data_IF_667610653307
#
_entry.id   IF_667610653307
#
_cell.length_a   1.000
_cell.length_b   1.000
_cell.length_c   1.000
_cell.angle_alpha   90.00
_cell.angle_beta   90.00
_cell.angle_gamma   90.00
#
_symmetry.space_group_name_H-M   'P 1'
#
loop_
_entity.id
_entity.type
_entity.pdbx_description
1 polymer ?
#
# COMPACT_ATOMS: atom_id res chain seq x y z
N UNK A 1 -2.45 21.34 19.67
CA UNK A 1 -3.74 21.35 19.75
C UNK A 1 -4.09 21.19 17.58
N UNK A 2 -3.67 21.90 17.09
CA UNK A 2 -3.85 21.87 15.61
C UNK A 2 -3.54 20.45 15.16
N UNK A 3 -2.10 20.22 15.41
CA UNK A 3 -1.64 18.47 15.31
C UNK A 3 -2.55 17.30 15.15
N UNK A 4 -2.95 17.36 16.82
CA UNK A 4 -3.92 16.51 17.01
C UNK A 4 -5.34 16.31 16.46
N UNK A 5 -5.74 17.79 15.93
CA UNK A 5 -6.90 17.50 15.42
C UNK A 5 -6.86 16.98 13.61
N UNK A 6 -5.95 17.43 13.40
CA UNK A 6 -5.17 17.43 11.95
C UNK A 6 -5.22 15.53 11.81
N UNK A 7 -4.48 15.54 12.64
CA UNK A 7 -4.34 13.52 12.96
C UNK A 7 -5.55 12.87 12.72
N UNK A 8 -6.53 13.65 14.05
CA UNK A 8 -7.69 12.69 13.82
C UNK A 8 -8.45 12.51 12.66
N UNK A 9 -8.52 13.87 11.77
CA UNK A 9 -9.09 14.00 10.73
C UNK A 9 -8.57 13.35 9.55
N UNK A 10 -7.37 12.89 9.19
CA UNK A 10 -6.63 12.05 8.66
C UNK A 10 -7.23 10.12 8.89
N UNK A 11 -7.24 10.43 10.16
CA UNK A 11 -7.60 8.97 10.85
C UNK A 11 -9.19 8.58 10.35
N UNK A 12 -9.78 9.39 10.76
CA UNK A 12 -10.92 9.48 10.29
C UNK A 12 -11.30 8.74 8.91
N UNK A 13 -10.82 9.96 7.79
CA UNK A 13 -10.98 9.64 6.52
C UNK A 13 -10.29 8.07 6.09
N UNK A 14 -9.76 7.72 7.15
CA UNK A 14 -8.42 6.29 6.60
C UNK A 14 -9.14 5.23 7.34
N UNK A 15 -10.17 5.29 8.06
CA UNK A 15 -11.36 4.33 8.51
C UNK A 15 -12.53 4.29 7.94
N UNK A 16 -12.76 5.53 6.81
CA UNK A 16 -14.19 5.35 6.43
C UNK A 16 -13.96 4.98 5.08
N UNK A 17 -12.66 4.51 4.36
CA UNK A 17 -11.87 4.48 3.43
C UNK A 17 -11.88 2.92 3.60
N UNK A 18 -11.19 2.15 4.42
CA UNK A 18 -11.46 0.87 5.37
C UNK A 18 -12.88 0.56 5.36
N UNK A 19 -13.89 1.23 5.64
CA UNK A 19 -15.32 0.48 6.32
C UNK A 19 -15.94 0.40 4.64
N UNK A 20 -15.53 1.00 3.84
CA UNK A 20 -15.68 0.74 2.93
C UNK A 20 -15.57 -0.44 2.30
N UNK A 21 -14.03 -0.75 2.46
CA UNK A 21 -13.07 -1.98 1.29
C UNK A 21 -13.37 -2.92 1.99
N UNK A 22 -13.35 -3.08 3.76
CA UNK A 22 -13.76 -4.03 4.54
C UNK A 22 -14.69 -5.39 4.03
N UNK A 23 -16.20 -4.54 3.46
CA UNK A 23 -17.09 -6.16 3.49
C UNK A 23 -16.40 -6.80 1.74
N UNK A 24 -15.33 -6.24 1.07
CA UNK A 24 -14.94 -6.83 -0.11
C UNK A 24 -13.99 -8.02 0.25
N UNK A 25 -13.31 -7.23 1.34
CA UNK A 25 -12.34 -7.94 1.70
C UNK A 25 -12.55 -9.32 2.23
N UNK A 26 -13.36 -8.93 3.59
CA UNK A 26 -14.26 -9.99 3.88
C UNK A 26 -14.62 -10.93 3.27
N UNK A 27 -15.18 -11.02 1.85
CA UNK A 27 -16.20 -11.79 0.57
C UNK A 27 -14.95 -12.65 0.38
N UNK A 28 -14.00 -11.90 0.06
CA UNK A 28 -12.90 -12.42 -0.64
C UNK A 28 -11.87 -13.66 0.17
N UNK A 29 -11.84 -13.37 1.74
CA UNK A 29 -11.49 -14.18 2.85
C UNK A 29 -12.35 -15.39 3.03
N UNK A 30 -13.60 -15.51 2.38
CA UNK A 30 -14.33 -16.48 2.59
C UNK A 30 -13.98 -17.48 1.35
N UNK A 31 -13.56 -17.00 0.13
CA UNK A 31 -13.30 -17.25 -1.18
C UNK A 31 -11.67 -17.96 -1.34
N UNK A 32 -11.41 -17.95 -0.24
CA UNK A 32 -10.08 -18.73 -0.26
C UNK A 32 -8.82 -17.31 -0.32
N UNK A 33 -9.11 -16.42 -0.34
CA UNK A 33 -7.78 -15.26 -0.22
C UNK A 33 -8.20 -14.59 0.97
N UNK A 34 -7.90 -15.23 2.32
CA UNK A 34 -7.62 -14.66 3.54
C UNK A 34 -7.16 -13.44 3.99
N UNK A 35 -7.98 -12.29 4.46
CA UNK A 35 -6.89 -10.78 4.80
C UNK A 35 -7.08 -11.63 6.41
N UNK A 36 -5.70 -11.29 6.54
CA UNK A 36 -5.28 -12.05 7.90
C UNK A 36 -4.14 -10.54 8.28
N UNK A 37 -4.92 -10.00 9.12
CA UNK A 37 -4.34 -8.69 10.02
C UNK A 37 -3.14 -8.78 10.63
N UNK A 38 -2.99 -9.86 10.69
CA UNK A 38 -1.70 -10.05 11.87
C UNK A 38 -0.95 -11.89 11.31
N UNK A 39 -0.91 -11.48 10.07
CA UNK A 39 -0.21 -12.25 8.97
C UNK A 39 1.43 -11.94 9.24
N UNK A 40 1.81 -13.22 9.63
CA UNK A 40 3.14 -12.55 9.89
C UNK A 40 4.29 -13.35 10.09
N UNK A 41 3.62 -14.51 10.10
CA UNK A 41 4.40 -16.33 9.47
C UNK A 41 4.26 -16.17 8.08
N UNK A 42 5.71 -16.42 7.40
CA UNK A 42 6.41 -16.53 6.03
C UNK A 42 4.87 -17.27 5.53
N UNK A 43 4.77 -18.65 6.71
CA UNK A 43 3.78 -20.10 6.23
C UNK A 43 2.52 -19.27 5.99
N UNK A 44 1.57 -18.50 6.24
CA UNK A 44 0.56 -17.56 6.87
C UNK A 44 0.06 -16.91 5.45
N UNK A 45 0.67 -16.60 4.66
CA UNK A 45 0.56 -16.23 3.37
C UNK A 45 0.71 -16.91 2.02
N UNK A 46 -0.37 -17.03 1.13
CA UNK A 46 -0.65 -17.98 -0.11
C UNK A 46 1.32 -17.27 -0.64
N UNK A 47 1.87 -18.49 -1.31
CA UNK A 47 2.45 -18.26 -2.03
C UNK A 47 2.10 -19.06 -3.82
N UNK A 48 2.20 -18.07 -4.76
CA UNK A 48 1.49 -18.65 -6.05
C UNK A 48 2.75 -18.91 -6.58
N UNK A 49 2.45 -19.96 -7.62
CA UNK A 49 3.20 -20.85 -8.10
C UNK A 49 4.06 -20.15 -9.12
N UNK A 50 3.77 -19.32 -9.29
CA UNK A 50 4.50 -18.26 -10.43
C UNK A 50 4.87 -17.08 -9.75
N UNK A 51 6.09 -16.61 -10.11
CA UNK A 51 6.29 -15.37 -8.91
C UNK A 51 6.11 -14.29 -9.89
N UNK A 52 6.26 -13.21 -8.75
CA UNK A 52 5.11 -12.41 -9.30
C UNK A 52 5.27 -11.21 -10.82
N UNK A 53 6.86 -11.39 -11.41
CA UNK A 53 6.85 -11.31 -12.18
C UNK A 53 8.20 -11.78 -12.64
N UNK A 54 8.38 -11.81 -14.15
CA UNK A 54 9.86 -12.60 -14.05
C UNK A 54 11.08 -12.18 -13.66
N UNK A 55 12.23 -12.65 -12.98
CA UNK A 55 13.30 -12.02 -12.41
C UNK A 55 12.84 -11.26 -10.93
N UNK A 56 11.91 -11.58 -10.36
CA UNK A 56 10.97 -11.30 -8.92
C UNK A 56 12.11 -12.19 -7.98
N UNK A 57 12.80 -11.55 -6.95
CA UNK A 57 13.34 -12.06 -5.50
C UNK A 57 13.17 -11.51 -4.75
N UNK A 58 13.72 -11.79 -3.44
CA UNK A 58 13.86 -11.55 -2.48
C UNK A 58 12.07 -12.29 -1.60
N UNK A 59 11.84 -11.39 -0.36
CA UNK A 59 10.47 -12.60 0.34
C UNK A 59 9.61 -12.40 0.05
N UNK A 60 8.99 -11.25 -0.98
CA UNK A 60 7.92 -11.11 -2.10
C UNK A 60 7.84 -11.75 -3.45
N UNK A 61 9.01 -12.38 -3.54
CA UNK A 61 9.00 -12.82 -4.91
C UNK A 61 8.38 -13.54 -5.20
N UNK A 62 6.90 -14.20 -4.79
CA UNK A 62 5.82 -15.06 -4.83
C UNK A 62 4.61 -14.75 -4.60
N UNK A 63 4.90 -13.30 -4.20
CA UNK A 63 3.40 -12.86 -3.77
C UNK A 63 2.28 -12.99 -5.05
N UNK A 64 1.22 -12.83 -4.85
CA UNK A 64 0.38 -12.95 -5.67
C UNK A 64 -0.22 -11.38 -6.39
N UNK A 65 0.20 -10.54 -5.67
CA UNK A 65 -0.09 -9.35 -5.66
C UNK A 65 -1.70 -9.16 -5.85
N UNK A 66 -1.96 -8.26 -6.96
CA UNK A 66 -3.51 -8.09 -7.71
C UNK A 66 -3.80 -8.72 -8.46
N UNK A 67 -3.10 -10.20 -8.90
CA UNK A 67 -3.29 -10.82 -9.61
C UNK A 67 -4.97 -11.90 -10.00
N UNK A 68 -5.18 -11.72 -10.90
CA UNK A 68 -6.95 -12.05 -11.44
C UNK A 68 -8.22 -11.48 -11.01
N UNK A 69 -7.57 -10.34 -10.11
CA UNK A 69 -8.47 -9.29 -9.53
C UNK A 69 -8.83 -8.08 -11.02
N UNK A 70 -9.59 -6.92 -10.47
CA UNK A 70 -10.12 -6.18 -10.90
C UNK A 70 -8.76 -5.45 -11.79
N UNK A 71 -8.81 -4.65 -13.38
CA UNK A 71 -8.24 -3.60 -13.85
C UNK A 71 -8.64 -1.98 -13.23
N UNK A 72 -7.78 -1.63 -12.34
CA UNK A 72 -8.33 0.30 -11.99
C UNK A 72 -7.36 1.06 -12.57
N UNK A 73 -7.78 1.85 -13.33
CA UNK A 73 -6.99 2.98 -14.79
C UNK A 73 -7.19 4.15 -13.97
N UNK A 74 -6.05 4.46 -13.36
CA UNK A 74 -5.83 5.67 -12.89
C UNK A 74 -5.50 6.66 -14.41
N UNK A 75 -6.54 7.36 -13.95
CA UNK A 75 -6.19 8.81 -14.88
C UNK A 75 -6.47 10.02 -14.84
N UNK A 76 -6.53 10.27 -13.41
CA UNK A 76 -6.65 11.61 -12.52
C UNK A 76 -4.99 11.67 -11.94
N UNK A 77 -4.35 13.04 -11.58
CA UNK A 77 -3.22 13.26 -10.83
C UNK A 77 -4.16 14.10 -9.86
N UNK A 78 -4.80 14.02 -9.59
CA UNK A 78 -5.44 14.46 -8.55
C UNK A 78 -5.42 14.31 -7.11
N UNK A 79 -5.41 14.39 -5.81
CA UNK A 79 -5.48 14.00 -4.36
C UNK A 79 -6.60 12.38 -4.03
N UNK A 80 -7.55 12.82 -4.65
CA UNK A 80 -8.94 12.15 -4.69
C UNK A 80 -9.75 12.33 -5.53
N UNK A 81 -10.68 11.57 -5.28
CA UNK A 81 -11.68 11.90 -6.21
C UNK A 81 -12.04 10.09 -7.11
N UNK A 82 -12.75 10.20 -7.79
CA UNK A 82 -12.77 9.07 -8.88
C UNK A 82 -11.50 9.14 -10.21
N UNK A 83 -10.99 8.31 -10.52
CA UNK A 83 -9.95 7.80 -11.00
C UNK A 83 -8.63 7.93 -11.02
N UNK A 84 -8.18 8.57 -9.36
CA UNK A 84 -7.22 8.58 -8.81
C UNK A 84 -6.27 7.55 -7.83
N UNK A 85 -5.29 7.64 -7.93
CA UNK A 85 -4.43 6.46 -7.57
C UNK A 85 -4.52 6.34 -5.81
N UNK A 86 -5.54 7.22 -5.40
CA UNK A 86 -6.31 7.08 -3.87
C UNK A 86 -7.40 6.24 -3.35
N UNK A 87 -8.01 6.45 -4.88
CA UNK A 87 -9.26 5.70 -4.92
C UNK A 87 -8.59 3.88 -5.18
N UNK A 88 -8.11 4.00 -6.49
CA UNK A 88 -7.49 2.73 -6.69
C UNK A 88 -7.00 1.90 -5.35
N UNK A 89 -6.10 2.48 -4.50
CA UNK A 89 -5.55 2.16 -3.12
C UNK A 89 -6.21 1.72 -2.09
N UNK A 90 -7.42 2.64 -2.21
CA UNK A 90 -8.20 2.26 -0.66
C UNK A 90 -8.72 1.96 -0.68
N UNK A 91 -9.65 0.96 -2.27
CA UNK A 91 -10.47 0.43 -2.90
C UNK A 91 -9.92 -1.05 -2.24
N UNK A 92 -11.20 -2.30 -1.90
CA UNK A 92 -11.22 -3.23 -1.14
C UNK A 92 -11.20 -4.12 -2.63
N UNK A 93 -10.56 -5.64 -2.63
CA UNK A 93 -10.74 -6.60 -3.31
C UNK A 93 -9.69 -6.82 -4.35
N UNK A 94 -9.08 -7.91 -4.90
CA UNK A 94 -8.00 -8.37 -5.32
C UNK A 94 -8.13 -6.99 -6.61
N UNK A 95 -6.70 -6.46 -6.95
CA UNK A 95 -6.92 -5.32 -7.96
C UNK A 95 -5.66 -4.70 -8.77
N UNK A 96 -5.49 -4.52 -9.73
CA UNK A 96 -4.22 -4.51 -10.95
C UNK A 96 -4.58 -2.59 -11.02
N UNK A 97 -3.20 -1.80 -10.99
CA UNK A 97 -3.80 -0.41 -11.04
C UNK A 97 -2.53 -0.17 -12.17
N UNK A 98 -3.15 0.54 -13.15
CA UNK A 98 -2.72 0.76 -14.45
C UNK A 98 -3.09 2.38 -14.15
N UNK A 99 -1.86 3.04 -15.02
CA UNK A 99 -1.96 4.48 -15.49
C UNK A 99 -1.90 4.76 -16.78
N UNK A 100 -3.05 5.80 -17.00
CA UNK A 100 -3.32 6.57 -18.13
C UNK A 100 -3.21 7.78 -18.21
N UNK A 101 -1.83 8.31 -17.49
CA UNK A 101 -1.51 9.61 -16.89
C UNK A 101 -0.01 9.34 -16.43
N UNK A 102 0.65 10.25 -16.75
CA UNK A 102 2.00 10.62 -16.05
C UNK A 102 2.27 11.71 -15.67
N UNK A 103 3.03 12.09 -14.75
CA UNK A 103 3.28 13.30 -14.09
C UNK A 103 3.03 13.22 -12.48
N UNK A 104 3.10 14.29 -11.32
CA UNK A 104 2.98 14.21 -10.08
C UNK A 104 1.78 14.19 -9.40
N UNK A 105 1.48 13.18 -8.84
CA UNK A 105 0.54 13.18 -7.75
C UNK A 105 0.86 14.20 -6.56
N UNK A 106 0.24 15.09 -6.30
CA UNK A 106 0.49 15.61 -4.93
C UNK A 106 -0.80 15.26 -3.69
N UNK A 107 -0.18 14.76 -3.13
CA UNK A 107 -1.37 14.46 -1.85
C UNK A 107 -1.04 15.42 -0.68
N UNK A 108 -2.16 15.20 0.11
CA UNK A 108 -2.91 16.36 0.84
C UNK A 108 -2.82 15.79 2.14
N UNK A 109 -2.97 14.10 2.05
CA UNK A 109 -2.66 13.31 3.49
C UNK A 109 -2.39 12.07 3.00
N UNK A 110 -1.69 11.13 3.53
CA UNK A 110 -0.87 10.06 3.62
C UNK A 110 -2.38 9.14 2.85
N UNK A 111 -1.70 8.54 2.00
CA UNK A 111 -2.55 7.07 1.14
C UNK A 111 -2.34 5.90 2.22
N UNK A 112 -3.52 5.30 2.38
CA UNK A 112 -3.19 3.81 3.62
C UNK A 112 -3.95 2.73 2.47
N UNK A 113 -2.82 1.68 2.20
CA UNK A 113 -3.48 0.71 1.69
C UNK A 113 -3.31 -0.69 2.92
N UNK A 114 -4.77 -0.68 2.75
CA UNK A 114 -5.03 -1.65 4.01
C UNK A 114 -5.57 -3.03 3.70
N UNK A 115 -6.25 -2.86 2.07
CA UNK A 115 -6.94 -4.39 1.61
C UNK A 115 -5.81 -4.80 0.57
N UNK A 116 -5.59 -5.54 0.77
CA UNK A 116 -4.60 -6.84 0.19
C UNK A 116 -4.89 -7.09 -0.84
N UNK A 117 -3.61 -7.96 -1.71
CA UNK A 117 -3.56 -8.18 -2.96
C UNK A 117 -4.28 -7.51 -4.30
N UNK A 118 -2.97 -6.54 -3.73
CA UNK A 118 -2.82 -5.11 -4.89
C UNK A 118 -1.38 -5.30 -5.63
N UNK A 119 -1.89 -4.88 -6.93
CA UNK A 119 -0.62 -4.57 -7.79
C UNK A 119 -0.59 -2.93 -8.31
N UNK A 120 0.82 -2.44 -8.04
CA UNK A 120 0.77 -0.65 -8.73
C UNK A 120 1.57 -0.75 -9.82
N UNK A 121 0.91 -0.83 -10.87
CA UNK A 121 2.33 -1.30 -12.10
C UNK A 121 2.40 0.10 -12.62
N UNK A 122 3.41 0.85 -12.04
CA UNK A 122 3.92 2.24 -12.25
C UNK A 122 4.55 2.08 -13.86
N UNK A 123 4.79 1.42 -14.16
CA UNK A 123 5.46 1.33 -15.64
C UNK A 123 4.42 0.95 -17.02
N UNK A 124 3.16 0.90 -16.28
CA UNK A 124 2.19 1.57 -17.58
C UNK A 124 1.30 2.83 -17.54
N UNK A 125 2.58 3.89 -16.81
CA UNK A 125 2.36 5.25 -17.53
C UNK A 125 3.31 5.31 -18.20
N UNK A 126 2.26 6.72 -19.27
CA UNK A 126 3.11 6.91 -20.03
C UNK A 126 4.48 8.24 -19.88
N UNK A 127 4.96 8.27 -20.62
CA UNK A 127 6.16 9.14 -20.94
C UNK A 127 7.28 9.12 -19.54
N UNK A 128 7.16 10.22 -18.56
CA UNK A 128 8.36 9.71 -17.60
C UNK A 128 7.84 8.99 -16.45
N UNK A 129 6.39 8.38 -16.50
CA UNK A 129 5.70 7.56 -15.55
C UNK A 129 5.05 8.56 -14.16
N UNK A 130 5.01 7.98 -12.75
CA UNK A 130 4.34 8.83 -12.10
C UNK A 130 5.48 8.88 -10.39
N UNK A 131 5.12 10.04 -10.00
CA UNK A 131 5.82 10.89 -8.83
C UNK A 131 4.34 11.05 -7.90
N UNK A 132 4.78 10.57 -6.60
CA UNK A 132 3.96 10.62 -5.75
C UNK A 132 4.59 11.65 -4.20
N UNK A 133 4.17 12.54 -4.40
CA UNK A 133 4.51 13.38 -3.55
C UNK A 133 3.80 14.14 -2.16
N UNK A 134 3.83 14.95 -1.27
CA UNK A 134 3.40 15.61 -0.66
C UNK A 134 3.30 15.30 0.72
N UNK A 135 2.46 13.91 0.53
CA UNK A 135 2.43 13.17 1.95
C UNK A 135 3.35 11.66 1.97
N UNK A 136 3.00 10.91 2.96
CA UNK A 136 3.39 9.55 2.95
C UNK A 136 2.74 8.28 2.19
N UNK A 137 3.21 7.42 1.21
CA UNK A 137 2.43 6.59 1.14
C UNK A 137 2.39 4.97 1.98
N UNK A 138 1.77 4.86 2.98
CA UNK A 138 1.75 3.58 3.84
C UNK A 138 1.22 2.35 3.51
N UNK A 139 1.95 1.38 3.82
CA UNK A 139 1.36 -0.25 3.36
C UNK A 139 1.24 -0.82 4.71
N UNK A 140 -0.24 -1.24 5.16
CA UNK A 140 -0.81 -1.88 5.85
C UNK A 140 -1.58 -2.89 5.58
N UNK A 141 -1.10 -3.98 5.27
CA UNK A 141 -1.44 -5.28 4.77
C UNK A 141 -0.39 -6.01 3.88
N UNK A 142 -0.98 -6.89 3.37
CA UNK A 142 -0.22 -8.10 2.72
C UNK A 142 -0.25 -7.99 1.06
N UNK A 143 0.56 -9.20 0.69
CA UNK A 143 0.28 -9.56 -0.67
C UNK A 143 0.48 -8.39 -1.67
N UNK A 144 1.19 -7.41 -1.72
CA UNK A 144 1.41 -6.09 -2.15
C UNK A 144 2.37 -6.52 -3.38
N UNK A 145 2.24 -5.71 -4.69
CA UNK A 145 3.55 -5.34 -5.50
C UNK A 145 3.52 -3.89 -6.09
N UNK A 146 4.84 -3.04 -6.14
CA UNK A 146 4.81 -1.88 -6.56
C UNK A 146 5.83 -2.00 -7.20
N UNK A 147 5.70 -1.58 -8.74
CA UNK A 147 6.71 -0.92 -9.44
C UNK A 147 6.82 -0.32 -10.21
N UNK A 148 8.03 0.49 -10.63
CA UNK A 148 8.29 1.66 -11.40
C UNK A 148 7.68 2.70 -10.84
N UNK A 149 7.46 3.18 -9.33
CA UNK A 149 7.35 4.03 -8.63
C UNK A 149 7.89 5.18 -8.36
N UNK A 150 7.64 6.45 -8.45
CA UNK A 150 8.41 7.50 -7.48
C UNK A 150 7.80 8.00 -6.35
N UNK A 151 8.43 7.97 -5.12
CA UNK A 151 8.56 8.67 -3.98
C UNK A 151 8.68 9.61 -3.24
N UNK A 152 8.21 10.58 -2.84
CA UNK A 152 9.13 11.96 -2.80
C UNK A 152 8.22 12.64 -1.49
N UNK A 153 8.44 12.49 -0.66
CA UNK A 153 7.59 12.85 0.32
C UNK A 153 7.29 14.41 0.49
N UNK A 154 8.79 15.11 0.84
CA UNK A 154 8.99 16.25 0.42
C UNK A 154 8.58 17.06 2.16
N UNK A 155 8.70 18.85 2.22
CA UNK A 155 8.41 18.96 3.50
C UNK A 155 7.25 19.83 3.40
N UNK A 156 6.64 19.38 2.96
CA UNK A 156 4.90 19.53 2.83
C UNK A 156 3.95 18.88 4.42
N UNK A 157 4.11 20.10 5.83
CA UNK A 157 3.62 19.04 6.63
C UNK A 157 4.32 18.70 7.44
N UNK A 158 5.62 19.19 7.82
CA UNK A 158 6.53 19.10 8.46
C UNK A 158 6.41 18.02 10.13
N UNK A 159 5.56 18.37 10.90
CA UNK A 159 4.74 17.81 11.88
C UNK A 159 4.80 16.46 11.99
N UNK A 160 4.56 16.21 10.98
CA UNK A 160 4.63 13.98 10.56
C UNK A 160 5.40 14.38 10.12
N UNK A 161 6.33 13.13 11.34
CA UNK A 161 7.77 12.50 10.38
C UNK A 161 7.16 11.16 10.17
N UNK A 162 7.28 11.08 9.15
CA UNK A 162 6.90 10.30 7.90
C UNK A 162 7.82 9.50 6.91
N UNK A 163 7.46 8.75 6.76
CA UNK A 163 8.30 7.96 5.04
C UNK A 163 7.66 8.57 3.83
N UNK A 164 8.23 8.30 2.89
CA UNK A 164 8.01 8.68 1.35
C UNK A 164 7.33 7.26 0.98
N UNK A 165 7.79 6.22 1.77
CA UNK A 165 6.82 4.88 1.94
C UNK A 165 7.45 4.50 2.99
N UNK A 166 6.45 3.94 3.57
CA UNK A 166 6.30 3.71 4.81
C UNK A 166 5.06 2.14 4.74
N UNK A 167 5.87 0.78 5.61
CA UNK A 167 5.32 -0.22 5.87
C UNK A 167 5.10 -0.87 7.50
N UNK A 168 3.89 -0.58 7.74
CA UNK A 168 3.53 -1.19 8.73
C UNK A 168 2.79 -2.51 9.10
N UNK A 169 2.72 -3.04 9.27
CA UNK A 169 2.24 -4.69 9.38
C UNK A 169 2.04 -5.23 7.85
N UNK A 170 3.23 -5.09 7.79
CA UNK A 170 3.55 -5.82 6.16
C UNK A 170 3.53 -7.54 5.89
N UNK A 171 3.17 -7.88 4.98
CA UNK A 171 3.51 -9.07 4.40
C UNK A 171 3.50 -9.65 3.19
N UNK A 172 4.65 -10.84 2.45
CA UNK A 172 4.42 -10.77 1.51
C UNK A 172 4.91 -9.32 0.53
N UNK A 173 5.10 -8.79 0.31
CA UNK A 173 5.70 -7.68 -0.71
C UNK A 173 6.48 -7.16 -1.07
N UNK A 174 6.65 -7.27 -2.48
CA UNK A 174 7.81 -6.25 -3.39
C UNK A 174 7.69 -5.17 -3.77
N UNK A 175 8.44 -4.74 -3.59
CA UNK A 175 8.96 -3.59 -4.33
C UNK A 175 10.15 -3.22 -5.21
N UNK A 176 9.84 -3.04 -6.66
CA UNK A 176 10.65 -3.17 -7.63
C UNK A 176 10.86 -1.92 -8.60
N UNK A 177 12.41 -1.91 -9.36
CA UNK A 177 12.35 -0.36 -9.88
C UNK A 177 12.24 1.17 -8.92
N UNK A 178 11.72 1.18 -7.87
CA UNK A 178 11.51 1.79 -7.09
C UNK A 178 12.11 2.96 -6.74
N UNK A 179 11.83 4.35 -6.32
CA UNK A 179 12.97 5.03 -6.02
C UNK A 179 11.90 6.40 -4.58
N UNK A 180 12.73 6.24 -3.80
CA UNK A 180 11.64 7.11 -2.31
C UNK A 180 13.16 8.15 -2.11
N UNK A 181 12.78 9.52 -1.60
CA UNK A 181 13.61 10.53 -1.61
C UNK A 181 12.49 11.90 -0.47
N UNK A 182 13.29 12.64 0.38
CA UNK A 182 12.64 13.40 1.21
C UNK A 182 11.68 13.03 1.59
N UNK A 183 11.84 11.71 2.49
CA UNK A 183 11.31 11.66 4.01
C UNK A 183 11.40 11.97 5.49
N UNK A 184 10.66 12.39 6.14
CA UNK A 184 10.74 13.10 7.04
C UNK A 184 11.45 12.13 8.09
N UNK A 185 10.79 10.73 8.42
CA UNK A 185 11.89 9.99 8.98
C UNK A 185 12.89 9.20 7.86
N UNK A 186 12.03 7.83 7.24
CA UNK A 186 13.22 7.29 6.37
C UNK A 186 12.39 7.62 4.77
N UNK A 187 13.61 7.24 4.13
CA UNK A 187 12.85 7.29 2.16
C UNK A 187 11.87 6.08 2.37
N UNK A 188 12.57 4.37 2.53
CA UNK A 188 11.86 3.64 2.43
C UNK A 188 12.05 2.94 3.67
N UNK A 189 10.82 2.55 4.07
CA UNK A 189 11.30 1.63 5.00
C UNK A 189 9.69 0.05 5.51
N UNK A 190 10.20 -0.92 5.61
CA UNK A 190 9.06 -1.85 5.86
C UNK A 190 9.14 -2.50 7.47
N UNK A 191 8.25 -1.62 8.47
CA UNK A 191 8.55 -2.20 9.50
C UNK A 191 8.15 -3.65 10.23
N UNK A 192 8.58 -4.32 11.21
CA UNK A 192 9.04 -5.69 11.72
C UNK A 192 7.04 -5.82 12.29
N UNK A 193 6.87 -7.10 11.86
CA UNK A 193 5.26 -7.77 12.38
C UNK A 193 5.53 -8.32 14.00
N UNK A 194 4.17 -8.45 14.26
CA UNK A 194 3.99 -9.26 15.49
C UNK A 194 3.87 -10.45 15.02
N UNK A 195 4.30 -11.54 15.29
CA UNK A 195 3.74 -12.88 14.48
C UNK A 195 2.43 -13.41 14.97
N UNK A 196 2.37 -13.48 16.30
CA UNK A 196 1.88 -13.97 17.43
C UNK A 196 1.36 -12.97 18.55
N UNK A 197 0.29 -13.07 18.64
CA UNK A 197 0.01 -12.77 20.49
C UNK A 197 -0.38 -13.64 21.70
N UNK A 198 0.56 -13.56 22.36
CA UNK A 198 -0.05 -15.01 23.82
C UNK A 198 -1.46 -14.20 24.45
N UNK A 199 -2.00 -15.01 25.24
CA UNK A 199 -3.03 -14.62 25.96
C UNK A 199 -2.67 -13.30 27.23
N UNK A 200 -1.55 -12.98 26.98
CA UNK A 200 -1.42 -11.62 27.79
C UNK A 200 -1.39 -10.59 26.73
N UNK A 201 -1.45 -10.71 25.73
CA UNK A 201 -1.70 -9.46 24.58
C UNK A 201 -0.34 -9.29 23.51
N UNK A 202 0.71 -9.88 24.52
CA UNK A 202 2.00 -9.50 23.63
C UNK A 202 2.50 -10.47 22.25
N UNK A 203 2.65 -10.05 21.63
CA UNK A 203 3.31 -10.43 20.35
C UNK A 203 4.75 -11.13 20.23
N UNK A 204 4.73 -12.12 19.37
CA UNK A 204 6.19 -12.36 18.62
C UNK A 204 6.43 -11.47 18.15
N UNK A 205 7.36 -10.99 17.91
CA UNK A 205 8.06 -10.10 16.97
C UNK A 205 9.13 -10.76 16.16
N UNK A 206 9.71 -10.58 14.76
CA UNK A 206 10.71 -11.09 14.02
C UNK A 206 11.85 -10.41 14.63
#
# INVERSE_FOLDING_TARGET
LRHTEKQKEIDRKSDEAWAKALPVVMSEATQGRPYKPWASKPEDLIKSNIPAFPGAEGGGAYTPGGRGGKVIVVNSLADSGPGTLREACETGGARIVVFNVSGVIRLKTPINVRAPYITIAGQTAPGDGVCVTGASFLLDTHDIIIRHMRFRRGAQDVFFRDDALGGNCVGNVIIDHCSGSWGLDENMSLYRHVYHRDSTGHGLKL
#
